data_IF_445361418799
#
_entry.id   IF_445361418799
#
_cell.length_a   1.000
_cell.length_b   1.000
_cell.length_c   1.000
_cell.angle_alpha   90.00
_cell.angle_beta   90.00
_cell.angle_gamma   90.00
#
_symmetry.space_group_name_H-M   'P 1'
#
loop_
_entity.id
_entity.type
_entity.pdbx_description
1 polymer ?
#
# COMPACT_ATOMS: atom_id res chain seq x y z
N UNK A 1 0.18 -17.95 -5.06
CA UNK A 1 -0.08 -18.67 -3.99
C UNK A 1 1.53 -18.81 -2.94
N UNK A 2 2.09 -18.84 -2.65
CA UNK A 2 3.55 -18.36 -2.02
C UNK A 2 3.11 -17.09 -1.25
N UNK A 3 2.93 -15.72 -2.11
CA UNK A 3 2.64 -14.89 -1.30
C UNK A 3 1.30 -14.30 -0.14
N UNK A 4 0.12 -15.29 -1.20
CA UNK A 4 -1.11 -15.07 -0.44
C UNK A 4 -0.93 -15.98 1.10
N UNK A 5 0.13 -16.54 1.23
CA UNK A 5 0.30 -17.39 3.05
C UNK A 5 1.62 -16.14 3.72
N UNK A 6 2.92 -16.06 2.95
CA UNK A 6 3.67 -15.38 3.04
C UNK A 6 2.86 -14.03 3.90
N UNK A 7 2.69 -13.13 2.95
CA UNK A 7 2.17 -11.66 3.32
C UNK A 7 1.50 -11.64 4.48
N UNK A 8 0.13 -12.73 4.51
CA UNK A 8 -0.45 -12.38 6.16
C UNK A 8 0.07 -12.51 7.48
N UNK A 9 0.89 -13.83 7.19
CA UNK A 9 1.48 -14.40 7.84
C UNK A 9 2.74 -13.72 8.68
N UNK A 10 3.46 -12.79 7.92
CA UNK A 10 4.36 -11.54 8.36
C UNK A 10 3.55 -10.72 8.67
N UNK A 11 2.71 -9.70 8.26
CA UNK A 11 2.17 -8.93 8.22
C UNK A 11 1.52 -9.81 10.09
N UNK A 12 0.73 -10.28 10.34
CA UNK A 12 0.18 -10.99 11.65
C UNK A 12 1.65 -10.91 12.22
N UNK A 13 2.56 -11.77 12.11
CA UNK A 13 3.64 -11.80 13.14
C UNK A 13 4.18 -10.24 13.69
N UNK A 14 3.99 -8.99 12.60
CA UNK A 14 4.61 -7.91 13.20
C UNK A 14 3.78 -7.00 14.05
N UNK A 15 2.58 -7.56 13.40
CA UNK A 15 1.58 -6.62 14.04
C UNK A 15 1.06 -7.50 15.66
N UNK A 16 1.75 -8.73 15.98
CA UNK A 16 1.76 -9.10 17.13
C UNK A 16 2.78 -8.54 18.02
N UNK A 17 3.95 -8.61 17.47
CA UNK A 17 5.07 -7.59 17.98
C UNK A 17 4.82 -5.99 18.41
N UNK A 18 4.51 -5.48 17.33
CA UNK A 18 3.81 -4.11 18.31
C UNK A 18 2.60 -3.80 18.73
N UNK A 19 1.40 -4.84 18.37
CA UNK A 19 0.65 -5.05 19.73
C UNK A 19 1.76 -5.34 21.24
N UNK A 20 2.29 -6.22 21.80
CA UNK A 20 3.03 -6.51 22.87
C UNK A 20 4.35 -5.23 22.78
N UNK A 21 4.69 -4.55 22.05
CA UNK A 21 5.53 -3.20 22.30
C UNK A 21 4.39 -2.53 22.99
N UNK A 22 3.07 -2.14 22.37
CA UNK A 22 2.49 -1.12 22.73
C UNK A 22 1.97 -1.68 24.22
N UNK A 23 1.29 -2.55 24.34
CA UNK A 23 0.60 -2.92 25.85
C UNK A 23 2.19 -2.79 26.76
N UNK A 24 3.43 -3.42 26.50
CA UNK A 24 4.44 -3.14 27.58
C UNK A 24 4.55 -1.80 27.82
N UNK A 25 4.30 -0.70 27.36
CA UNK A 25 4.76 0.90 27.30
C UNK A 25 3.12 1.38 26.95
N UNK A 26 2.01 1.37 27.63
CA UNK A 26 0.55 1.61 27.22
C UNK A 26 0.73 2.92 28.18
N UNK A 27 1.66 3.01 29.46
CA UNK A 27 1.49 4.29 30.19
C UNK A 27 1.99 5.64 29.58
N UNK A 28 2.52 5.33 28.49
CA UNK A 28 3.38 6.39 27.66
C UNK A 28 2.70 6.96 26.60
N UNK A 29 2.12 6.19 25.80
CA UNK A 29 1.52 6.58 24.68
C UNK A 29 1.20 7.65 24.62
N UNK A 30 0.05 8.29 25.96
CA UNK A 30 -0.49 9.69 25.67
C UNK A 30 0.56 10.97 25.51
N UNK A 31 1.55 10.21 25.74
CA UNK A 31 2.78 11.32 26.03
C UNK A 31 3.43 11.27 24.73
N UNK A 32 3.46 10.16 24.08
CA UNK A 32 4.44 9.87 22.86
C UNK A 32 3.69 10.47 21.48
N UNK A 33 1.82 10.47 21.51
CA UNK A 33 0.97 10.98 20.67
C UNK A 33 0.65 12.79 21.06
N UNK A 34 0.79 13.00 22.13
CA UNK A 34 1.03 14.65 22.67
C UNK A 34 2.53 15.16 21.79
N UNK A 35 3.38 14.12 21.35
CA UNK A 35 4.96 14.48 21.09
C UNK A 35 4.95 14.09 19.46
N UNK A 36 4.08 13.93 18.97
CA UNK A 36 3.96 14.04 17.73
C UNK A 36 2.72 14.69 17.15
N UNK A 37 2.01 15.32 18.17
CA UNK A 37 1.14 16.80 17.94
C UNK A 37 1.79 18.11 18.04
N UNK A 38 2.46 18.07 19.18
CA UNK A 38 3.50 19.08 19.39
C UNK A 38 4.76 19.61 18.46
N UNK A 39 5.02 18.21 18.14
CA UNK A 39 6.24 18.71 16.66
C UNK A 39 5.84 18.71 15.39
N UNK A 40 4.41 18.14 15.36
CA UNK A 40 3.64 18.67 14.02
C UNK A 40 2.98 20.07 14.09
N UNK A 41 2.61 20.66 14.94
CA UNK A 41 2.38 22.11 15.09
C UNK A 41 3.16 22.97 15.17
N UNK A 42 4.76 22.52 15.33
CA UNK A 42 5.95 23.47 15.34
C UNK A 42 5.91 24.10 17.24
N UNK A 43 5.05 23.85 18.05
CA UNK A 43 5.10 24.36 19.47
C UNK A 43 5.99 24.30 20.07
N UNK A 44 7.36 23.57 19.63
CA UNK A 44 8.35 23.53 20.35
C UNK A 44 9.51 24.61 19.08
N UNK A 45 9.08 25.02 17.77
CA UNK A 45 9.93 25.28 16.62
C UNK A 45 9.22 26.55 16.60
N UNK A 46 8.20 27.07 17.05
CA UNK A 46 7.43 28.30 17.19
C UNK A 46 8.38 29.65 17.55
N UNK A 47 9.65 28.98 17.95
CA UNK A 47 11.06 29.97 18.59
C UNK A 47 12.78 30.18 17.38
N UNK A 48 12.33 29.45 17.00
CA UNK A 48 12.96 29.02 15.58
C UNK A 48 12.98 29.05 14.06
N UNK A 49 11.60 29.54 13.52
CA UNK A 49 11.49 29.73 12.20
C UNK A 49 10.73 28.91 11.71
N UNK A 50 9.37 29.13 11.78
CA UNK A 50 8.31 28.58 11.75
C UNK A 50 7.56 27.66 10.47
N UNK A 51 8.09 28.47 9.29
CA UNK A 51 7.17 28.00 8.27
C UNK A 51 8.13 26.56 7.65
N UNK A 52 9.53 26.89 7.38
CA UNK A 52 10.26 25.81 6.98
C UNK A 52 10.19 24.20 7.81
N UNK A 53 10.11 24.23 8.94
CA UNK A 53 9.89 23.37 9.95
C UNK A 53 8.46 22.27 9.10
N UNK A 54 7.35 22.97 9.51
CA UNK A 54 6.01 22.40 8.85
C UNK A 54 6.15 22.40 7.80
N UNK A 55 6.60 22.92 6.99
CA UNK A 55 6.33 22.51 5.73
C UNK A 55 7.25 21.54 4.75
N UNK A 56 8.68 20.84 5.79
CA UNK A 56 9.16 19.93 5.59
C UNK A 56 8.53 18.67 5.88
N UNK A 57 8.33 19.12 7.04
CA UNK A 57 7.40 17.74 8.27
C UNK A 57 6.13 17.27 7.09
N UNK A 58 5.39 18.22 6.96
CA UNK A 58 4.02 17.49 5.91
C UNK A 58 4.57 17.69 4.71
N UNK A 59 5.51 17.58 3.90
CA UNK A 59 6.11 17.25 2.48
C UNK A 59 6.57 16.05 2.93
N UNK A 60 7.31 15.57 3.54
CA UNK A 60 8.03 14.27 3.94
C UNK A 60 6.63 13.28 4.56
N UNK A 61 6.09 13.39 5.90
CA UNK A 61 5.04 12.80 5.73
C UNK A 61 4.16 12.52 4.83
N UNK A 62 3.39 13.25 3.44
CA UNK A 62 3.09 13.00 2.58
C UNK A 62 3.50 12.25 1.36
N UNK A 63 4.62 12.60 1.17
CA UNK A 63 5.23 11.48 0.50
C UNK A 63 5.69 10.00 1.21
N UNK A 64 6.15 9.99 2.26
CA UNK A 64 6.34 8.48 2.87
C UNK A 64 4.55 7.57 3.42
N UNK A 65 3.68 8.57 3.63
CA UNK A 65 2.55 7.81 3.60
C UNK A 65 1.96 6.99 2.53
N UNK A 66 2.25 8.56 1.11
CA UNK A 66 1.76 8.05 0.17
C UNK A 66 2.44 6.55 -0.64
N UNK A 67 3.80 6.57 -0.34
CA UNK A 67 4.55 5.81 -0.74
C UNK A 67 4.40 3.97 0.08
N UNK A 68 4.17 4.43 1.29
CA UNK A 68 3.69 3.10 2.13
C UNK A 68 1.96 2.41 1.53
N UNK A 69 1.00 3.55 1.11
CA UNK A 69 -0.15 2.73 0.87
C UNK A 69 -0.49 2.62 -0.47
N UNK A 70 0.95 3.38 -1.36
CA UNK A 70 0.15 3.29 -2.66
C UNK A 70 -1.02 3.84 -3.23
N UNK A 71 -1.23 4.51 -2.72
CA UNK A 71 -2.58 6.05 -2.70
C UNK A 71 -2.42 6.70 -3.68
N UNK A 72 -2.73 6.53 -5.39
CA UNK A 72 -2.94 7.77 -5.71
C UNK A 72 -1.47 7.60 -6.84
N UNK A 73 -0.69 6.71 -6.44
CA UNK A 73 0.49 6.64 -7.61
C UNK A 73 0.37 5.79 -8.12
N UNK A 74 -0.48 4.97 -8.74
CA UNK A 74 -1.01 4.68 -10.15
C UNK A 74 -1.13 3.25 -10.16
N UNK A 75 -0.23 2.29 -8.74
CA UNK A 75 0.73 1.02 -8.83
C UNK A 75 -0.64 0.08 -8.27
N UNK A 76 -1.36 0.69 -7.59
CA UNK A 76 -2.94 -0.51 -6.90
C UNK A 76 -3.85 -0.30 -7.87
N UNK A 77 -3.75 0.28 -9.11
CA UNK A 77 -5.13 0.02 -10.45
C UNK A 77 -4.35 -1.09 -10.71
N UNK A 78 -3.07 -1.76 -10.86
CA UNK A 78 -2.56 -3.26 -11.86
C UNK A 78 -3.19 -4.56 -10.41
N UNK A 79 -3.00 -4.23 -9.37
CA UNK A 79 -3.80 -5.29 -8.50
C UNK A 79 -5.00 -5.61 -8.70
N UNK A 80 -6.07 -3.87 -8.45
CA UNK A 80 -7.25 -4.23 -8.73
C UNK A 80 -7.83 -4.88 -10.30
N UNK A 81 -6.80 -4.55 -11.03
CA UNK A 81 -7.22 -5.62 -12.40
C UNK A 81 -6.87 -6.67 -12.37
N UNK A 82 -6.50 -7.72 -11.45
CA UNK A 82 -6.23 -8.73 -11.40
C UNK A 82 -7.28 -9.47 -10.29
N UNK A 83 -8.46 -8.54 -9.85
CA UNK A 83 -9.44 -9.28 -9.06
C UNK A 83 -10.19 -9.69 -9.68
N UNK A 84 -10.82 -10.72 -9.18
CA UNK A 84 -12.52 -11.57 -9.45
C UNK A 84 -13.05 -11.14 -8.77
N UNK A 85 -14.15 -9.65 -9.19
CA UNK A 85 -15.35 -9.57 -8.36
C UNK A 85 -16.25 -9.45 -9.03
N UNK A 86 -17.34 -9.38 -8.17
CA UNK A 86 -19.00 -9.18 -8.51
C UNK A 86 -19.56 -7.71 -9.23
N UNK A 87 -19.17 -6.75 -9.05
CA UNK A 87 -18.85 -5.30 -9.10
C UNK A 87 -17.44 -4.48 -8.71
N UNK A 88 -17.37 -3.63 -9.66
CA UNK A 88 -15.95 -2.96 -9.06
C UNK A 88 -16.30 -2.46 -8.25
N UNK A 89 -16.69 -1.57 -7.36
CA UNK A 89 -17.12 -0.95 -6.40
C UNK A 89 -16.19 -1.55 -5.68
N UNK A 90 -16.81 -3.01 -5.38
CA UNK A 90 -16.19 -3.93 -4.08
C UNK A 90 -14.57 -3.75 -4.27
N UNK A 91 -14.27 -3.88 -5.38
CA UNK A 91 -12.57 -3.53 -5.40
C UNK A 91 -12.14 -2.43 -4.51
N UNK A 92 -12.80 -1.43 -5.17
CA UNK A 92 -12.80 0.05 -4.76
C UNK A 92 -12.63 0.37 -3.29
N UNK A 93 -13.65 -0.49 -2.49
CA UNK A 93 -13.80 -0.07 -1.05
C UNK A 93 -13.05 -1.07 -0.46
N UNK A 94 -12.43 -2.13 -1.29
CA UNK A 94 -11.53 -3.29 -0.20
C UNK A 94 -10.47 -2.31 -0.17
N UNK A 95 -9.72 -1.88 -1.01
CA UNK A 95 -8.58 -0.64 -1.66
C UNK A 95 -8.28 0.31 -0.29
N UNK A 96 -9.87 0.69 -0.51
CA UNK A 96 -9.62 2.21 0.74
C UNK A 96 -9.64 1.89 1.91
N UNK A 97 -10.33 0.52 2.20
CA UNK A 97 -9.90 0.10 3.78
C UNK A 97 -8.31 -0.49 4.19
N UNK A 98 -7.99 -0.54 3.01
CA UNK A 98 -6.54 -1.15 3.11
C UNK A 98 -5.27 0.04 3.14
N UNK A 99 -6.12 1.24 2.41
CA UNK A 99 -4.92 2.76 2.59
C UNK A 99 -5.58 2.72 3.93
N UNK A 100 -6.55 2.83 4.84
CA UNK A 100 -6.69 3.39 6.06
C UNK A 100 -6.36 2.46 6.69
N UNK A 101 -6.18 1.48 6.74
CA UNK A 101 -5.53 -0.10 7.84
C UNK A 101 -3.90 0.61 7.91
N UNK A 102 -3.72 0.50 6.33
CA UNK A 102 -2.23 0.62 6.57
C UNK A 102 -1.39 2.12 7.39
N UNK A 103 -2.15 3.09 6.99
CA UNK A 103 -1.61 4.49 7.09
C UNK A 103 -2.31 4.54 8.93
N UNK A 104 -3.63 4.51 8.95
CA UNK A 104 -4.27 4.49 10.86
C UNK A 104 -3.75 3.57 11.55
N UNK A 105 -3.72 2.06 11.17
CA UNK A 105 -3.15 1.40 12.05
C UNK A 105 -1.96 0.87 11.90
N UNK A 106 -1.16 0.49 10.65
CA UNK A 106 0.86 0.15 10.82
C UNK A 106 1.33 0.85 11.11
N UNK A 107 1.14 2.42 10.36
CA UNK A 107 2.06 3.27 10.41
C UNK A 107 2.00 4.06 11.92
N UNK A 108 0.67 4.14 12.70
CA UNK A 108 0.90 5.09 13.88
C UNK A 108 1.74 3.56 14.97
N UNK A 109 1.08 2.15 14.65
CA UNK A 109 1.58 1.22 15.87
C UNK A 109 3.54 1.76 15.14
N UNK A 110 3.88 1.51 14.16
CA UNK A 110 5.08 1.73 14.07
C UNK A 110 6.35 2.80 14.82
N UNK A 111 5.08 4.08 14.39
CA UNK A 111 5.74 5.85 15.09
C UNK A 111 5.61 5.67 16.81
N UNK A 112 5.02 4.75 16.70
CA UNK A 112 4.41 4.68 18.55
C UNK A 112 5.98 3.39 19.41
N UNK A 113 5.92 2.88 18.71
CA UNK A 113 7.35 1.47 18.52
C UNK A 113 8.84 2.66 18.73
N UNK A 114 8.65 3.47 17.62
CA UNK A 114 10.15 4.31 17.95
C UNK A 114 10.11 5.42 18.75
N UNK A 115 8.86 5.91 18.83
CA UNK A 115 8.43 6.85 20.16
C UNK A 115 9.10 6.55 21.20
N UNK A 116 8.32 5.25 21.53
CA UNK A 116 8.15 4.59 23.07
C UNK A 116 9.62 3.65 23.09
N UNK A 117 10.36 3.03 22.61
CA UNK A 117 11.46 2.37 22.56
C UNK A 117 12.71 3.36 23.25
N UNK A 118 12.62 4.72 23.32
CA UNK A 118 14.39 5.41 23.47
C UNK A 118 15.15 5.87 22.51
N UNK A 119 14.83 4.66 21.45
CA UNK A 119 15.99 4.54 20.63
C UNK A 119 16.18 5.93 19.53
N UNK A 120 14.74 6.10 19.51
CA UNK A 120 15.28 7.67 18.79
C UNK A 120 14.62 9.18 19.63
N UNK A 121 15.33 9.91 19.14
CA UNK A 121 15.76 10.98 20.08
C UNK A 121 16.19 12.28 19.16
N UNK A 122 15.11 13.30 19.19
CA UNK A 122 14.95 14.45 18.04
C UNK A 122 16.61 14.83 18.20
N UNK A 123 16.94 15.21 18.88
CA UNK A 123 18.21 16.21 19.15
C UNK A 123 19.29 15.10 18.84
N UNK A 124 19.55 13.95 19.10
CA UNK A 124 20.82 13.34 18.86
C UNK A 124 20.74 12.77 17.43
N UNK A 125 19.09 12.45 16.77
CA UNK A 125 19.53 12.44 15.15
C UNK A 125 20.00 13.49 14.65
N UNK A 126 19.57 14.52 14.78
CA UNK A 126 20.07 16.18 14.34
C UNK A 126 21.11 16.21 14.47
N UNK A 127 22.10 16.27 15.69
CA UNK A 127 23.36 15.71 15.82
C UNK A 127 24.00 15.34 14.94
N UNK A 128 23.24 13.47 15.11
CA UNK A 128 24.70 12.71 14.61
C UNK A 128 24.38 13.12 13.49
N UNK A 129 23.04 13.55 12.13
CA UNK A 129 23.06 13.97 10.88
C UNK A 129 24.10 15.11 10.64
N UNK A 130 24.25 16.45 11.21
CA UNK A 130 24.84 17.27 10.94
C UNK A 130 26.62 16.59 11.40
N UNK A 131 26.93 15.99 11.77
CA UNK A 131 28.27 15.18 11.92
C UNK A 131 28.64 14.09 11.10
N UNK A 132 27.94 13.14 10.50
CA UNK A 132 28.19 11.87 9.64
C UNK A 132 26.51 11.68 9.19
N UNK A 133 26.47 12.45 8.02
CA UNK A 133 24.81 12.07 7.59
C UNK A 133 24.90 10.82 6.85
N UNK A 134 25.87 9.66 6.51
CA UNK A 134 25.88 8.84 6.36
C UNK A 134 25.03 7.97 7.32
N UNK A 135 26.42 7.72 8.65
CA UNK A 135 25.93 7.11 9.73
C UNK A 135 24.25 7.38 10.41
N UNK A 136 23.87 8.67 10.20
CA UNK A 136 22.49 9.28 10.18
C UNK A 136 21.72 8.30 9.54
N UNK A 137 21.23 8.44 8.18
CA UNK A 137 21.09 7.38 7.34
C UNK A 137 21.01 5.94 7.65
N UNK A 138 21.97 4.92 7.99
CA UNK A 138 22.25 3.80 8.16
C UNK A 138 21.29 3.06 9.63
N UNK A 139 21.83 4.49 10.54
CA UNK A 139 20.32 4.02 12.00
C UNK A 139 19.49 4.61 11.85
N UNK A 140 18.83 5.50 10.46
CA UNK A 140 17.60 5.70 10.32
C UNK A 140 17.06 4.34 9.74
N UNK A 141 17.85 3.56 8.30
CA UNK A 141 17.35 2.37 8.17
C UNK A 141 16.76 0.91 8.71
N UNK A 142 17.67 0.89 10.60
CA UNK A 142 17.39 -0.10 11.25
C UNK A 142 16.56 0.67 12.77
N UNK A 143 16.10 1.46 12.27
CA UNK A 143 15.59 2.37 13.10
C UNK A 143 14.23 1.72 13.99
N UNK A 144 13.81 0.83 13.40
CA UNK A 144 12.03 0.00 13.69
C UNK A 144 12.78 -0.92 14.22
N UNK A 145 13.86 -2.01 13.80
CA UNK A 145 14.17 -3.46 14.20
C UNK A 145 15.16 -3.04 15.63
N UNK A 146 16.23 -2.14 15.79
CA UNK A 146 16.42 -2.00 17.22
C UNK A 146 15.49 -1.22 17.99
N UNK A 147 14.44 -0.51 17.32
CA UNK A 147 13.19 -0.24 18.35
C UNK A 147 12.61 -1.33 19.20
N UNK A 148 12.59 -1.89 18.67
CA UNK A 148 11.99 -3.88 18.78
C UNK A 148 12.72 -4.39 19.53
N UNK A 149 13.83 -4.28 19.38
CA UNK A 149 14.86 -4.84 19.81
C UNK A 149 15.55 -4.14 21.44
N UNK A 150 15.70 -2.90 21.58
CA UNK A 150 15.21 -2.10 23.22
C UNK A 150 14.44 -2.32 24.03
N UNK A 151 13.27 -3.21 23.36
CA UNK A 151 12.14 -3.34 24.47
C UNK A 151 12.04 -4.79 24.63
N UNK A 152 11.89 -5.44 23.41
CA UNK A 152 11.61 -7.26 23.58
C UNK A 152 13.28 -7.91 23.62
N UNK A 153 14.47 -7.51 23.81
CA UNK A 153 15.58 -7.80 23.68
C UNK A 153 16.39 -8.50 22.11
N UNK A 154 17.23 -8.72 21.91
CA UNK A 154 18.28 -8.54 20.63
C UNK A 154 17.94 -9.89 20.07
N UNK A 155 17.70 -10.73 20.43
CA UNK A 155 16.66 -11.99 19.94
C UNK A 155 15.52 -11.72 18.67
N UNK A 156 14.84 -10.33 19.01
CA UNK A 156 14.32 -9.82 18.04
C UNK A 156 14.53 -9.19 16.50
N UNK A 157 15.83 -9.38 16.67
CA UNK A 157 17.02 -8.28 15.53
C UNK A 157 16.59 -9.62 14.20
N UNK A 158 16.43 -10.63 14.94
CA UNK A 158 16.71 -12.16 13.74
C UNK A 158 15.13 -11.85 13.04
N UNK A 159 14.54 -11.82 14.17
CA UNK A 159 13.00 -11.89 13.94
C UNK A 159 12.59 -10.82 12.45
N UNK A 160 13.39 -9.93 12.84
CA UNK A 160 13.12 -8.86 12.16
C UNK A 160 13.22 -9.00 11.12
N UNK A 161 14.88 -9.10 10.99
CA UNK A 161 15.56 -9.44 9.43
C UNK A 161 15.21 -10.61 8.76
N UNK A 162 14.23 -11.56 9.54
CA UNK A 162 12.95 -12.43 8.71
C UNK A 162 11.80 -11.59 7.94
N UNK A 163 11.40 -11.17 8.90
CA UNK A 163 10.41 -10.55 8.74
C UNK A 163 10.54 -9.46 7.48
N UNK A 164 11.51 -8.36 7.58
CA UNK A 164 12.23 -7.48 6.41
C UNK A 164 12.18 -8.43 5.59
N UNK A 165 12.87 -9.47 5.24
CA UNK A 165 13.38 -10.09 4.09
C UNK A 165 12.36 -11.07 3.02
N UNK A 166 11.12 -11.44 4.03
CA UNK A 166 9.59 -11.76 3.26
C UNK A 166 9.05 -10.20 2.51
N UNK A 167 8.91 -9.23 3.80
CA UNK A 167 8.83 -7.90 2.66
C UNK A 167 9.09 -7.72 1.07
N UNK A 168 10.41 -7.63 1.67
CA UNK A 168 11.36 -7.39 0.36
C UNK A 168 10.91 -8.56 -0.66
N UNK A 169 11.01 -9.75 -0.48
CA UNK A 169 10.32 -10.34 -1.26
C UNK A 169 9.13 -10.16 -1.71
N UNK A 170 8.17 -10.31 -1.01
CA UNK A 170 6.47 -10.12 -1.26
C UNK A 170 6.66 -9.02 -2.51
N UNK A 171 7.22 -7.82 -1.85
CA UNK A 171 7.08 -6.72 -2.81
C UNK A 171 8.20 -6.93 -3.82
N UNK A 172 8.92 -7.60 -4.30
CA UNK A 172 9.32 -7.83 -5.21
C UNK A 172 8.45 -8.77 -6.46
N UNK A 173 7.32 -9.68 -5.59
CA UNK A 173 6.56 -10.20 -6.33
C UNK A 173 5.88 -9.25 -6.90
N UNK A 174 5.45 -8.55 -6.24
CA UNK A 174 3.98 -7.60 -6.16
C UNK A 174 4.67 -6.69 -7.48
N UNK A 175 5.65 -6.24 -7.91
CA UNK A 175 6.07 -5.31 -8.45
C UNK A 175 6.09 -5.97 -9.53
N UNK A 176 6.77 -7.31 -9.61
CA UNK A 176 6.90 -8.08 -10.87
C UNK A 176 5.33 -8.49 -11.46
N UNK A 177 4.13 -8.52 -11.05
CA UNK A 177 2.75 -9.15 -11.19
C UNK A 177 2.47 -7.45 -11.58
N UNK A 178 2.69 -6.41 -10.74
CA UNK A 178 2.03 -4.80 -11.83
C UNK A 178 2.46 -4.94 -13.11
N UNK A 179 4.17 -5.12 -13.43
CA UNK A 179 4.90 -5.36 -14.57
C UNK A 179 4.04 -6.02 -15.71
N UNK A 180 3.88 -7.24 -15.31
CA UNK A 180 3.39 -8.40 -16.44
C UNK A 180 1.66 -7.83 -16.44
N UNK A 181 0.89 -7.52 -15.66
CA UNK A 181 -0.45 -7.26 -16.18
C UNK A 181 -0.11 -6.27 -16.91
N UNK A 182 0.55 -5.05 -16.76
CA UNK A 182 1.05 -3.87 -17.71
C UNK A 182 1.50 -4.33 -19.16
N UNK A 183 2.21 -5.91 -19.26
CA UNK A 183 2.71 -6.39 -20.57
C UNK A 183 1.48 -7.25 -20.93
N UNK A 184 0.83 -8.18 -20.30
CA UNK A 184 -0.14 -8.80 -20.91
C UNK A 184 -1.22 -7.41 -21.61
N UNK A 185 -1.55 -6.79 -20.83
CA UNK A 185 -2.35 -5.63 -21.60
C UNK A 185 -1.92 -5.14 -23.33
N UNK A 186 -0.66 -5.24 -23.08
CA UNK A 186 0.34 -4.55 -24.50
C UNK A 186 0.36 -5.08 -25.55
N UNK A 187 1.08 -7.07 -24.90
CA UNK A 187 0.91 -7.79 -25.74
C UNK A 187 0.15 -9.08 -26.09
N UNK A 188 -1.18 -9.45 -25.22
CA UNK A 188 -1.81 -10.02 -25.09
C UNK A 188 -1.23 -11.33 -24.00
N UNK A 189 -1.97 -12.41 -23.41
CA UNK A 189 -1.79 -12.60 -22.72
C UNK A 189 -1.25 -14.42 -23.35
N UNK A 190 -1.24 -14.89 -22.42
CA UNK A 190 0.17 -15.84 -22.81
C UNK A 190 1.38 -16.40 -22.98
N UNK A 191 2.25 -14.43 -23.50
CA UNK A 191 3.44 -14.65 -23.28
C UNK A 191 4.48 -14.51 -22.46
N UNK A 192 5.38 -15.76 -22.47
CA UNK A 192 6.26 -15.74 -21.47
C UNK A 192 7.01 -13.96 -21.29
N UNK A 193 7.21 -13.39 -20.72
CA UNK A 193 7.95 -12.32 -20.48
C UNK A 193 9.37 -12.60 -19.73
N UNK A 194 10.03 -13.37 -20.33
CA UNK A 194 11.54 -13.91 -19.93
C UNK A 194 12.36 -12.07 -19.64
N UNK A 195 12.31 -11.30 -20.68
CA UNK A 195 13.15 -10.23 -21.22
C UNK A 195 12.64 -9.39 -19.41
N UNK A 196 11.51 -9.61 -18.80
CA UNK A 196 10.80 -8.60 -18.00
C UNK A 196 11.45 -9.09 -16.92
N UNK A 197 11.46 -10.55 -16.64
CA UNK A 197 12.15 -11.34 -15.69
C UNK A 197 13.06 -11.20 -15.29
N UNK A 198 13.99 -11.15 -16.13
CA UNK A 198 15.62 -10.46 -16.18
C UNK A 198 15.75 -9.34 -15.50
N UNK A 199 14.91 -8.51 -16.21
CA UNK A 199 14.95 -7.13 -16.26
C UNK A 199 14.95 -6.51 -14.28
N UNK A 200 13.54 -7.57 -14.48
CA UNK A 200 13.77 -7.03 -12.68
C UNK A 200 14.45 -8.13 -11.42
N UNK A 201 14.84 -8.99 -12.11
CA UNK A 201 16.08 -9.79 -11.18
C UNK A 201 17.38 -8.99 -11.76
N UNK A 202 17.63 -8.43 -12.16
CA UNK A 202 19.18 -7.39 -12.92
C UNK A 202 18.73 -5.86 -11.86
N UNK A 203 17.54 -5.49 -12.26
CA UNK A 203 17.15 -4.50 -11.03
C UNK A 203 17.35 -4.46 -9.55
N UNK A 204 16.79 -5.89 -9.11
CA UNK A 204 17.03 -6.35 -8.12
C UNK A 204 18.66 -6.23 -7.04
N UNK A 205 19.14 -7.20 -8.51
CA UNK A 205 21.00 -6.78 -8.12
C UNK A 205 21.78 -5.56 -8.13
N UNK A 206 21.04 -4.67 -8.69
CA UNK A 206 21.78 -3.13 -9.43
C UNK A 206 21.37 -2.56 -8.10
N UNK A 207 20.11 -2.77 -7.43
CA UNK A 207 19.64 -2.22 -6.22
C UNK A 207 20.12 -2.78 -4.90
N UNK A 208 20.59 -3.72 -4.92
CA UNK A 208 21.30 -4.36 -3.64
C UNK A 208 22.77 -4.02 -3.57
N UNK A 209 23.45 -2.99 -4.49
CA UNK A 209 24.72 -2.48 -4.63
C UNK A 209 24.54 -1.08 -4.62
N UNK A 210 24.12 -0.65 -4.79
CA UNK A 210 23.62 1.03 -5.31
C UNK A 210 23.36 1.99 -3.72
N UNK A 211 24.07 2.81 -3.90
CA UNK A 211 23.70 3.60 -2.67
C UNK A 211 21.89 4.14 -2.32
N UNK A 212 21.47 3.51 -1.43
CA UNK A 212 20.35 3.81 -0.46
C UNK A 212 20.28 5.22 -1.28
N UNK A 213 20.67 6.90 -1.02
CA UNK A 213 20.70 7.84 -1.55
C UNK A 213 20.08 7.76 -2.88
N UNK A 214 20.78 6.99 -3.74
CA UNK A 214 20.38 6.74 -5.13
C UNK A 214 19.16 6.17 -5.23
N UNK A 215 19.19 5.09 -4.96
CA UNK A 215 17.78 4.27 -5.15
C UNK A 215 16.80 5.17 -4.50
N UNK A 216 16.50 6.12 -3.27
CA UNK A 216 15.51 6.62 -2.65
C UNK A 216 15.23 8.15 -3.95
N UNK A 217 16.37 8.72 -3.93
CA UNK A 217 15.86 9.82 -5.59
C UNK A 217 15.60 9.23 -6.93
N UNK A 218 15.77 7.79 -7.03
CA UNK A 218 15.52 7.40 -8.28
C UNK A 218 14.00 6.61 -8.51
N UNK A 219 13.63 6.45 -6.78
CA UNK A 219 11.94 5.90 -6.40
C UNK A 219 10.90 7.35 -6.99
N UNK A 220 11.98 8.39 -5.98
CA UNK A 220 10.83 9.67 -5.73
C UNK A 220 10.68 10.32 -7.29
N UNK A 221 11.34 10.11 -8.21
CA UNK A 221 11.52 10.52 -9.29
C UNK A 221 10.23 9.75 -9.88
N UNK A 222 10.41 8.54 -10.20
CA UNK A 222 9.84 7.56 -11.30
C UNK A 222 8.31 7.16 -10.62
N UNK A 223 8.14 7.52 -9.23
CA UNK A 223 6.70 7.57 -8.61
C UNK A 223 6.36 8.97 -8.58
N UNK A 224 6.82 10.10 -8.92
CA UNK A 224 6.07 11.05 -8.97
C UNK A 224 5.80 11.30 -10.96
N UNK A 225 6.33 10.28 -11.28
CA UNK A 225 5.82 10.88 -13.10
C UNK A 225 4.59 9.83 -13.34
N UNK A 226 4.90 8.69 -12.45
CA UNK A 226 3.52 7.35 -12.53
C UNK A 226 2.30 7.87 -11.79
N UNK A 227 2.29 8.78 -10.19
CA UNK A 227 1.34 9.50 -9.83
C UNK A 227 1.10 10.33 -10.84
N UNK A 228 1.55 11.29 -11.24
CA UNK A 228 0.63 12.83 -12.38
C UNK A 228 0.39 11.89 -13.36
N UNK A 229 0.69 10.62 -13.87
CA UNK A 229 -0.15 9.93 -15.13
C UNK A 229 -0.87 9.11 -14.20
N UNK A 230 -0.96 8.96 -13.10
CA UNK A 230 -2.09 8.34 -12.42
C UNK A 230 -3.61 9.22 -12.41
N UNK A 231 -2.73 10.80 -11.63
CA UNK A 231 -4.01 11.44 -11.65
C UNK A 231 -4.40 11.97 -12.48
N UNK A 232 -4.30 12.16 -13.82
CA UNK A 232 -4.70 12.61 -15.46
C UNK A 232 -5.90 11.50 -15.30
N UNK A 233 -5.49 10.32 -15.27
CA UNK A 233 -6.59 8.87 -15.67
C UNK A 233 -7.56 9.18 -14.66
N UNK A 234 -7.43 9.54 -13.58
CA UNK A 234 -8.15 9.47 -12.06
C UNK A 234 -9.69 10.73 -12.75
N UNK A 235 -8.80 12.01 -13.03
CA UNK A 235 -9.73 12.72 -12.96
C UNK A 235 -10.82 13.06 -14.65
N UNK A 236 -10.05 12.08 -15.62
CA UNK A 236 -10.85 11.74 -17.08
C UNK A 236 -11.62 10.53 -16.61
N UNK A 237 -11.03 9.65 -15.66
CA UNK A 237 -12.22 8.40 -15.55
C UNK A 237 -13.43 8.81 -14.47
N UNK A 238 -13.08 10.00 -13.67
CA UNK A 238 -14.02 10.44 -12.93
C UNK A 238 -15.47 9.96 -12.91
N UNK A 239 -15.87 9.87 -13.99
CA UNK A 239 -17.25 9.78 -14.40
C UNK A 239 -18.14 8.28 -14.46
N UNK A 240 -16.84 7.95 -15.30
CA UNK A 240 -16.86 6.15 -14.95
C UNK A 240 -17.23 5.66 -13.68
N UNK A 241 -16.05 5.94 -12.32
CA UNK A 241 -16.10 5.65 -11.47
C UNK A 241 -17.29 6.24 -10.26
N UNK A 242 -17.77 7.23 -10.76
CA UNK A 242 -18.83 7.87 -9.77
C UNK A 242 -20.68 7.36 -10.36
N UNK A 243 -20.21 7.02 -11.44
CA UNK A 243 -21.71 6.08 -12.24
C UNK A 243 -21.07 4.97 -11.70
N UNK A 244 -20.52 3.72 -11.59
CA UNK A 244 -20.11 2.71 -10.88
C UNK A 244 -20.66 2.66 -9.66
N UNK A 245 -20.30 3.60 -8.57
CA UNK A 245 -20.67 4.04 -7.50
C UNK A 245 -22.42 4.34 -7.41
N UNK A 246 -22.70 5.51 -8.08
CA UNK A 246 -24.62 4.92 -8.02
C UNK A 246 -24.69 3.84 -8.62
N UNK A 247 -24.46 3.20 -9.15
CA UNK A 247 -25.01 1.59 -9.84
C UNK A 247 -25.17 0.73 -8.95
N UNK A 248 -23.72 0.80 -8.24
CA UNK A 248 -24.00 -0.32 -6.62
C UNK A 248 -24.77 0.59 -5.68
N UNK A 249 -25.01 2.02 -5.52
CA UNK A 249 -25.65 2.19 -4.49
C UNK A 249 -27.38 1.69 -4.56
N UNK A 250 -27.68 1.82 -5.78
CA UNK A 250 -29.06 1.23 -6.79
C UNK A 250 -29.33 0.04 -6.07
N UNK A 251 -28.07 -1.01 -6.59
CA UNK A 251 -27.90 -2.13 -6.15
C UNK A 251 -28.32 -2.72 -4.84
N UNK A 252 -27.71 -2.14 -4.02
CA UNK A 252 -27.76 -2.29 -2.46
C UNK A 252 -28.81 -1.84 -1.77
N UNK A 253 -29.68 -1.11 -2.42
CA UNK A 253 -30.61 -0.44 -2.44
C UNK A 253 -31.97 -1.27 -2.57
N UNK A 254 -32.06 -1.90 -3.83
CA UNK A 254 -32.74 -2.54 -4.13
C UNK A 254 -32.54 -4.29 -3.60
N UNK A 255 -31.52 -4.59 -3.44
CA UNK A 255 -31.10 -5.91 -2.68
C UNK A 255 -31.92 -5.67 -1.09
N UNK A 256 -31.57 -5.06 -0.52
CA UNK A 256 -32.26 -4.39 0.67
C UNK A 256 -33.93 -4.45 1.04
N UNK A 257 -34.64 -4.59 -0.13
CA UNK A 257 -36.10 -3.86 -0.43
C UNK A 257 -36.44 -5.17 -1.20
N UNK A 258 -35.49 -6.53 -1.13
CA UNK A 258 -35.85 -7.97 -2.00
C UNK A 258 -36.07 -7.52 -2.99
N UNK A 259 -35.68 -6.75 -3.81
CA UNK A 259 -36.17 -7.00 -5.24
C UNK A 259 -35.25 -6.97 -6.39
N UNK A 260 -34.32 -7.37 -5.73
CA UNK A 260 -32.82 -8.77 -6.50
C UNK A 260 -32.26 -9.49 -5.80
N UNK A 261 -31.91 -10.26 -5.90
CA UNK A 261 -30.94 -11.42 -5.13
C UNK A 261 -29.48 -11.85 -4.85
N UNK A 262 -28.97 -10.76 -5.65
CA UNK A 262 -27.78 -9.95 -5.78
C UNK A 262 -26.74 -8.78 -6.27
N UNK A 263 -26.23 -8.23 -5.93
CA UNK A 263 -25.54 -7.62 -6.85
C UNK A 263 -24.51 -8.05 -7.75
N UNK A 264 -24.55 -7.65 -8.90
CA UNK A 264 -23.87 -7.47 -10.22
C UNK A 264 -23.78 -6.75 -11.18
N UNK A 265 -22.69 -6.30 -11.37
CA UNK A 265 -22.06 -5.06 -12.09
C UNK A 265 -22.49 -5.96 -14.20
N UNK A 266 -23.04 -4.49 -14.62
CA UNK A 266 -23.15 -4.98 -16.05
C UNK A 266 -23.04 -3.66 -16.49
N UNK A 267 -22.19 -3.57 -17.58
CA UNK A 267 -21.78 -2.28 -18.24
C UNK A 267 -22.69 -1.72 -19.47
N UNK A 268 -23.20 -2.70 -20.15
CA UNK A 268 -24.44 -2.37 -21.25
C UNK A 268 -25.44 -2.43 -20.95
N UNK A 269 -25.61 -0.69 -21.37
CA UNK A 269 -27.27 -0.15 -21.37
C UNK A 269 -27.70 0.49 -19.44
N UNK A 270 -26.30 0.30 -18.92
CA UNK A 270 -26.10 1.25 -17.56
C UNK A 270 -26.13 2.29 -18.09
N UNK A 271 -27.67 2.95 -17.30
CA UNK A 271 -28.56 4.19 -17.24
C UNK A 271 -26.82 5.00 -16.04
N UNK A 272 -26.16 4.43 -15.30
CA UNK A 272 -25.27 5.52 -14.32
C UNK A 272 -24.20 5.55 -15.00
N UNK A 273 -23.83 4.80 -16.08
CA UNK A 273 -22.31 4.98 -16.86
C UNK A 273 -22.91 6.60 -18.15
N UNK A 274 -21.42 6.75 -17.98
CA UNK A 274 -21.80 8.40 -18.82
C UNK A 274 -21.23 7.41 -20.82
N UNK A 275 -21.41 6.26 -20.99
CA UNK A 275 -20.96 5.37 -21.95
C UNK A 275 -21.04 3.84 -22.07
N UNK A 276 -20.30 3.60 -23.03
CA UNK A 276 -19.95 2.25 -23.57
C UNK A 276 -18.89 2.25 -23.14
N UNK A 277 -18.59 0.71 -21.54
CA UNK A 277 -17.03 0.11 -21.31
C UNK A 277 -16.50 -0.52 -22.81
N UNK A 278 -14.98 -0.41 -23.13
CA UNK A 278 -14.25 -1.19 -24.12
C UNK A 278 -14.44 -2.69 -23.23
N UNK A 279 -14.62 -3.70 -24.10
CA UNK A 279 -14.26 -4.65 -24.29
C UNK A 279 -15.36 -5.72 -23.40
N UNK A 280 -14.89 -6.96 -22.52
CA UNK A 280 -16.46 -8.28 -22.82
C UNK A 280 -16.79 -8.46 -21.55
N UNK A 281 -15.66 -8.02 -20.73
CA UNK A 281 -15.89 -8.63 -19.39
C UNK A 281 -16.56 -8.00 -18.61
N UNK A 282 -17.45 -6.73 -18.48
CA UNK A 282 -18.65 -6.68 -18.11
C UNK A 282 -19.59 -6.24 -18.63
N UNK A 283 -19.44 -7.51 -20.14
CA UNK A 283 -21.04 -7.59 -20.46
C UNK A 283 -21.77 -8.58 -20.10
N UNK A 284 -23.17 -8.74 -20.42
CA UNK A 284 -24.64 -9.23 -19.45
C UNK A 284 -23.81 -10.70 -19.85
N UNK A 285 -23.30 -11.38 -20.96
CA UNK A 285 -22.82 -12.52 -20.99
C UNK A 285 -21.65 -13.35 -20.31
N UNK A 286 -20.52 -12.23 -19.71
CA UNK A 286 -19.52 -12.51 -18.83
C UNK A 286 -19.70 -12.56 -17.48
N UNK A 287 -20.81 -11.08 -17.10
CA UNK A 287 -21.53 -10.91 -15.78
C UNK A 287 -22.10 -12.17 -14.89
N UNK A 288 -22.56 -13.52 -16.06
CA UNK A 288 -23.32 -14.71 -15.62
C UNK A 288 -22.07 -15.34 -15.61
N UNK A 289 -21.06 -15.27 -15.59
CA UNK A 289 -19.52 -15.81 -14.95
C UNK A 289 -19.08 -15.99 -14.01
N UNK A 290 -19.05 -14.58 -13.25
CA UNK A 290 -18.26 -14.31 -11.62
C UNK A 290 -19.28 -15.02 -11.06
N UNK A 291 -18.82 -15.85 -10.16
CA UNK A 291 -19.50 -15.87 -8.80
C UNK A 291 -20.30 -14.78 -7.69
N UNK A 292 -20.87 -15.19 -7.19
CA UNK A 292 -21.85 -14.16 -6.43
C UNK A 292 -20.86 -14.04 -5.16
N UNK A 293 -20.82 -12.84 -4.05
CA UNK A 293 -19.72 -12.83 -2.93
C UNK A 293 -20.69 -13.85 -1.90
N UNK A 294 -19.12 -14.87 -1.35
CA UNK A 294 -19.51 -15.93 -0.33
C UNK A 294 -19.30 -17.12 -1.51
N UNK A 295 -19.31 -17.32 -2.26
CA UNK A 295 -19.29 -18.96 -3.18
C UNK A 295 -17.69 -18.52 -3.31
N UNK A 296 -16.98 -19.96 -3.71
CA UNK A 296 -15.72 -19.81 -3.93
C UNK A 296 -15.67 -20.00 -5.94
N UNK A 297 -15.20 -18.52 -6.18
CA UNK A 297 -15.42 -18.38 -7.50
C UNK A 297 -15.20 -19.85 -8.60
N UNK A 298 -15.90 -19.80 -9.48
CA UNK A 298 -15.55 -20.87 -10.52
C UNK A 298 -14.29 -20.11 -11.72
N UNK A 299 -13.49 -21.01 -11.66
CA UNK A 299 -12.19 -20.32 -12.62
C UNK A 299 -13.13 -19.74 -13.72
N UNK A 300 -12.72 -18.95 -14.71
CA UNK A 300 -14.25 -18.68 -15.99
C UNK A 300 -13.31 -19.52 -17.11
N UNK A 301 -12.14 -20.14 -16.80
CA UNK A 301 -11.46 -20.97 -18.23
C UNK A 301 -12.14 -22.54 -17.84
N UNK A 302 -12.86 -22.44 -16.62
CA UNK A 302 -13.50 -23.92 -16.65
C UNK A 302 -13.01 -25.22 -16.01
N UNK A 303 -11.67 -25.01 -15.38
CA UNK A 303 -11.21 -25.57 -14.35
C UNK A 303 -11.40 -25.94 -13.21
N UNK A 304 -11.89 -27.06 -12.88
CA UNK A 304 -12.16 -27.02 -11.21
C UNK A 304 -11.32 -27.42 -10.43
N UNK A 305 -10.72 -26.02 -9.77
CA UNK A 305 -9.04 -25.49 -8.93
C UNK A 305 -9.29 -27.38 -7.93
N UNK A 306 -8.70 -27.91 -7.68
CA UNK A 306 -8.11 -29.08 -6.62
C UNK A 306 -7.80 -28.50 -5.65
#
# INVERSE_FOLDING_TARGET
RIAEWMAPLMAGLYALMALVVLVLNAGAIPGALSSIISGAFGVDQAVAGISGGFAAAALNGIKRGLFSNEAGEGSVPNAAATATVAHPVQQGLIQSLGVFVDTIVVCTATALIVLLSGVYTPGGTRALAAVDPQAARDAASTLTSSSIGAVLGDWTEYLMAFIIFVFAYSSLLGNYTYAQVNMDFLRGTGHRHYALRLMIVAAAGIGAVASLKFVWNLSDVVMGLMAIINIVSIVLLGKWAFGALADWEDQRRRLAAGQIDEIRFVAEDNPHLPGELPGTVWSRADAGRIAPLGEPGRDPHGAARP
#
